data_IF_788554388837
#
_entry.id   IF_788554388837
#
_cell.length_a   1.000
_cell.length_b   1.000
_cell.length_c   1.000
_cell.angle_alpha   90.00
_cell.angle_beta   90.00
_cell.angle_gamma   90.00
#
_symmetry.space_group_name_H-M   'P 1'
#
loop_
_entity.id
_entity.type
_entity.pdbx_description
1 polymer ?
#
# COMPACT_ATOMS: atom_id res chain seq x y z
N UNK A 1 -3.30 -52.02 -23.67
CA UNK A 1 -3.28 -51.08 -23.71
C UNK A 1 -2.87 -50.59 -22.61
N UNK A 2 -1.87 -50.04 -22.39
CA UNK A 2 -1.36 -49.43 -20.48
C UNK A 2 -2.02 -48.36 -20.96
N UNK A 3 -2.30 -47.76 -19.71
CA UNK A 3 -2.99 -46.41 -19.47
C UNK A 3 -2.01 -45.87 -18.26
N UNK A 4 -1.50 -45.17 -18.50
CA UNK A 4 -0.20 -43.91 -17.36
C UNK A 4 -0.67 -44.05 -16.33
N UNK A 5 -0.62 -43.51 -15.19
CA UNK A 5 -1.18 -43.10 -13.93
C UNK A 5 -0.91 -41.88 -14.41
N UNK A 6 -1.90 -40.63 -14.04
CA UNK A 6 -1.76 -39.69 -13.91
C UNK A 6 -1.51 -38.82 -12.44
N UNK A 7 0.07 -38.37 -12.73
CA UNK A 7 0.78 -37.88 -11.60
C UNK A 7 -0.12 -36.78 -10.75
N UNK A 8 0.15 -36.85 -9.69
CA UNK A 8 -0.24 -36.26 -8.76
C UNK A 8 0.29 -35.33 -8.94
N UNK A 9 0.17 -34.34 -9.70
CA UNK A 9 0.96 -33.33 -9.60
C UNK A 9 0.66 -32.07 -8.13
N UNK A 10 -1.25 -32.24 -8.38
CA UNK A 10 -1.54 -31.42 -7.13
C UNK A 10 -1.45 -32.09 -5.68
N UNK A 11 -1.46 -32.90 -5.42
CA UNK A 11 -1.17 -33.32 -4.19
C UNK A 11 0.56 -33.08 -3.44
N UNK A 12 1.39 -33.24 -4.75
CA UNK A 12 2.60 -32.70 -4.67
C UNK A 12 2.92 -30.63 -4.19
N UNK A 13 2.30 -30.39 -4.67
CA UNK A 13 2.10 -28.92 -4.78
C UNK A 13 1.26 -28.43 -3.46
N UNK A 14 0.41 -29.08 -2.52
CA UNK A 14 -0.48 -28.52 -1.76
C UNK A 14 0.72 -29.46 -0.37
N UNK A 15 1.41 -30.34 -0.70
CA UNK A 15 2.25 -31.23 0.60
C UNK A 15 3.61 -30.18 0.41
N UNK A 16 3.89 -29.14 -0.92
CA UNK A 16 5.12 -28.73 -0.44
C UNK A 16 4.65 -26.87 0.22
N UNK A 17 3.54 -26.69 0.25
CA UNK A 17 2.83 -25.29 0.63
C UNK A 17 2.72 -25.86 2.08
N UNK A 18 3.10 -27.06 2.95
CA UNK A 18 2.49 -26.87 4.79
C UNK A 18 1.02 -26.50 5.03
N UNK A 19 -0.04 -26.93 4.28
CA UNK A 19 -1.06 -26.50 4.46
C UNK A 19 -1.45 -27.82 5.70
N UNK A 20 -2.80 -27.48 6.87
CA UNK A 20 -2.33 -28.69 7.57
C UNK A 20 -3.45 -29.50 6.59
N UNK A 21 -2.88 -30.51 7.06
CA UNK A 21 -3.85 -32.42 7.11
C UNK A 21 -5.36 -31.74 6.49
N UNK A 22 -5.45 -32.26 4.94
CA UNK A 22 -7.02 -32.33 4.93
C UNK A 22 -6.35 -34.25 4.11
N UNK A 23 -6.78 -35.11 5.11
CA UNK A 23 -6.56 -36.24 4.82
C UNK A 23 -8.12 -37.31 4.44
N UNK A 24 -8.05 -37.67 3.00
CA UNK A 24 -8.66 -38.26 2.60
C UNK A 24 -9.32 -38.12 0.81
N UNK A 25 -9.33 -39.38 0.21
CA UNK A 25 -9.23 -39.13 -1.48
C UNK A 25 -10.59 -38.37 -1.60
N UNK A 26 -11.94 -38.71 -0.97
CA UNK A 26 -12.87 -37.39 -1.33
C UNK A 26 -12.54 -36.28 -0.98
N UNK A 27 -11.95 -35.72 -0.41
CA UNK A 27 -11.22 -34.63 0.46
C UNK A 27 -10.49 -33.90 -0.81
N UNK A 28 -9.94 -34.38 -2.18
CA UNK A 28 -9.47 -33.91 -3.03
C UNK A 28 -9.59 -33.49 -3.93
N UNK A 29 -11.14 -34.27 -4.70
CA UNK A 29 -12.22 -34.10 -5.12
C UNK A 29 -13.10 -33.13 -4.61
N UNK A 30 -13.52 -32.89 -3.70
CA UNK A 30 -14.17 -32.06 -2.88
C UNK A 30 -13.37 -30.40 -2.76
N UNK A 31 -11.68 -30.25 -2.47
CA UNK A 31 -11.49 -29.47 -2.44
C UNK A 31 -10.72 -28.75 -4.06
N UNK A 32 -10.57 -30.11 -4.62
CA UNK A 32 -10.40 -29.73 -6.32
C UNK A 32 -11.84 -28.87 -6.69
N UNK A 33 -12.81 -29.15 -6.44
CA UNK A 33 -14.03 -28.91 -6.47
C UNK A 33 -14.95 -27.54 -5.78
N UNK A 34 -14.18 -27.35 -5.21
CA UNK A 34 -14.43 -26.24 -3.66
C UNK A 34 -13.19 -24.76 -4.64
N UNK A 35 -12.34 -25.65 -4.78
CA UNK A 35 -11.13 -24.23 -5.54
C UNK A 35 -11.48 -24.25 -7.21
N UNK A 36 -12.25 -25.12 -7.74
CA UNK A 36 -12.75 -24.75 -8.82
C UNK A 36 -14.14 -23.68 -9.30
N UNK A 37 -14.92 -23.88 -7.65
CA UNK A 37 -15.83 -23.28 -7.52
C UNK A 37 -15.29 -21.97 -7.12
N UNK A 38 -14.41 -22.11 -5.93
CA UNK A 38 -13.53 -20.41 -5.58
C UNK A 38 -13.04 -19.64 -6.60
N UNK A 39 -12.68 -20.08 -8.15
CA UNK A 39 -11.69 -19.57 -8.91
C UNK A 39 -12.46 -18.35 -9.85
N UNK A 40 -13.96 -18.57 -9.37
CA UNK A 40 -14.68 -17.85 -10.33
C UNK A 40 -15.18 -16.97 -9.21
N UNK A 41 -14.91 -16.90 -7.77
CA UNK A 41 -15.46 -16.00 -6.58
C UNK A 41 -14.02 -15.49 -6.06
N UNK A 42 -12.71 -15.68 -6.63
CA UNK A 42 -11.75 -15.03 -6.08
C UNK A 42 -11.24 -13.64 -7.02
N UNK A 43 -11.18 -12.84 -6.49
CA UNK A 43 -10.80 -11.11 -6.89
C UNK A 43 -9.60 -11.60 -7.66
N UNK A 44 -9.51 -10.38 -8.96
CA UNK A 44 -8.22 -10.63 -9.79
C UNK A 44 -6.98 -10.40 -9.18
N UNK A 45 -7.43 -9.14 -7.93
CA UNK A 45 -6.10 -8.48 -7.11
C UNK A 45 -5.47 -10.24 -6.44
N UNK A 46 -6.36 -10.56 -5.82
CA UNK A 46 -6.04 -11.46 -4.95
C UNK A 46 -5.46 -12.82 -5.94
N UNK A 47 -5.70 -12.84 -7.03
CA UNK A 47 -5.17 -14.26 -8.15
C UNK A 47 -3.65 -13.96 -8.70
N UNK A 48 -3.29 -12.56 -8.46
CA UNK A 48 -2.12 -11.95 -9.07
C UNK A 48 -1.41 -11.85 -7.85
N UNK A 49 -1.71 -11.55 -6.61
CA UNK A 49 -1.08 -11.82 -5.16
C UNK A 49 -0.60 -13.63 -5.15
N UNK A 50 -1.30 -13.79 -4.95
CA UNK A 50 -1.19 -15.47 -5.21
C UNK A 50 -0.16 -15.93 -5.96
N UNK A 51 0.08 -15.48 -7.72
CA UNK A 51 1.26 -15.76 -7.92
C UNK A 51 2.11 -14.93 -7.59
N UNK A 52 2.25 -14.05 -7.54
CA UNK A 52 3.62 -13.16 -6.87
C UNK A 52 3.97 -13.85 -5.93
N UNK A 53 3.38 -14.53 -5.14
CA UNK A 53 3.97 -15.13 -3.76
C UNK A 53 4.85 -16.72 -4.05
N UNK A 54 3.74 -17.00 -5.29
CA UNK A 54 4.41 -18.55 -6.06
C UNK A 54 5.56 -18.02 -6.54
N UNK A 55 5.56 -17.66 -7.67
CA UNK A 55 6.83 -16.89 -8.00
C UNK A 55 8.22 -16.37 -7.78
N UNK A 56 8.05 -15.70 -6.43
CA UNK A 56 9.04 -14.93 -5.58
C UNK A 56 9.34 -15.99 -4.44
N UNK A 57 8.66 -17.04 -4.14
CA UNK A 57 8.97 -18.19 -3.43
C UNK A 57 9.55 -19.51 -3.53
N UNK A 58 9.46 -19.49 -5.73
CA UNK A 58 10.08 -20.28 -5.95
C UNK A 58 11.54 -20.73 -6.63
N UNK A 59 12.57 -21.76 -5.34
CA UNK A 59 14.17 -21.85 -6.06
C UNK A 59 14.25 -22.61 -7.55
N UNK A 60 14.91 -21.85 -8.20
CA UNK A 60 15.85 -22.05 -9.10
C UNK A 60 17.23 -22.48 -8.95
N UNK A 61 17.66 -22.22 -7.81
CA UNK A 61 19.44 -22.74 -7.83
C UNK A 61 19.43 -23.47 -7.02
N UNK A 62 20.49 -22.86 -6.14
CA UNK A 62 21.13 -23.14 -4.56
C UNK A 62 20.54 -22.36 -3.65
N UNK A 63 19.27 -22.72 -2.68
CA UNK A 63 19.53 -21.88 -1.42
C UNK A 63 20.83 -20.97 -0.69
N UNK A 64 21.91 -21.91 -0.51
CA UNK A 64 22.68 -21.19 0.18
C UNK A 64 23.12 -19.95 -0.69
N UNK A 65 23.18 -20.18 -2.40
CA UNK A 65 23.53 -18.72 -2.66
C UNK A 65 22.19 -17.60 -2.86
N UNK A 66 20.92 -17.47 -2.28
CA UNK A 66 20.09 -16.84 -2.44
C UNK A 66 19.52 -16.76 -4.11
N UNK A 67 20.06 -18.15 -4.83
CA UNK A 67 19.12 -18.26 -5.92
C UNK A 67 17.51 -18.93 -5.74
N UNK A 68 16.92 -17.86 -5.38
CA UNK A 68 15.49 -17.73 -4.95
C UNK A 68 14.28 -16.67 -5.36
N UNK A 69 13.65 -16.58 -5.78
CA UNK A 69 12.72 -15.94 -6.26
C UNK A 69 12.56 -14.93 -7.63
N UNK A 70 11.38 -14.34 -8.31
CA UNK A 70 11.33 -13.67 -9.47
C UNK A 70 11.92 -12.58 -9.35
N UNK A 71 12.08 -12.20 -7.87
CA UNK A 71 12.92 -10.66 -8.09
C UNK A 71 14.29 -10.75 -8.07
N UNK A 72 14.85 -11.88 -7.95
CA UNK A 72 16.41 -11.52 -8.16
C UNK A 72 16.91 -11.75 -9.44
N UNK A 73 15.51 -12.61 -10.42
CA UNK A 73 16.50 -12.96 -11.54
C UNK A 73 15.63 -11.67 -12.18
N UNK A 74 14.85 -10.73 -11.95
CA UNK A 74 14.82 -9.17 -12.52
C UNK A 74 16.06 -8.56 -12.10
N UNK A 75 16.24 -8.36 -10.72
CA UNK A 75 17.53 -7.64 -10.42
C UNK A 75 19.14 -8.15 -11.74
N UNK A 76 19.24 -9.48 -11.61
CA UNK A 76 20.27 -9.96 -12.19
C UNK A 76 19.87 -10.19 -13.77
N UNK A 77 18.84 -9.28 -14.31
CA UNK A 77 18.35 -8.74 -15.86
C UNK A 77 18.45 -9.95 -16.62
N UNK A 78 18.47 -11.08 -15.87
CA UNK A 78 17.57 -12.58 -16.20
C UNK A 78 16.32 -12.27 -17.12
N UNK A 79 15.45 -12.11 -16.37
CA UNK A 79 14.27 -10.80 -17.01
C UNK A 79 13.72 -9.63 -16.80
N UNK A 80 13.15 -9.15 -18.32
CA UNK A 80 12.85 -7.05 -17.93
C UNK A 80 12.30 -6.87 -17.63
N UNK A 81 11.14 -7.64 -17.25
CA UNK A 81 10.08 -7.44 -15.75
C UNK A 81 8.85 -8.26 -15.83
N UNK A 82 8.82 -8.25 -14.71
CA UNK A 82 7.09 -8.87 -14.30
C UNK A 82 6.19 -7.90 -13.50
N UNK A 83 4.87 -7.92 -14.20
CA UNK A 83 3.77 -7.18 -13.62
C UNK A 83 2.71 -8.06 -14.20
N UNK A 84 1.63 -7.74 -13.03
CA UNK A 84 0.21 -7.95 -13.27
C UNK A 84 -0.49 -7.58 -14.28
N UNK A 85 -1.17 -8.15 -15.20
CA UNK A 85 -1.87 -7.91 -16.60
C UNK A 85 -3.52 -6.90 -16.17
N UNK A 86 -3.51 -5.67 -16.53
CA UNK A 86 -4.99 -5.57 -15.95
C UNK A 86 -5.98 -5.71 -17.06
N UNK A 87 -7.31 -5.57 -16.17
CA UNK A 87 -8.27 -6.37 -16.70
C UNK A 87 -8.84 -4.74 -17.72
N UNK A 88 -8.86 -5.52 -19.21
CA UNK A 88 -9.57 -4.68 -20.56
C UNK A 88 -8.72 -2.82 -20.71
N UNK A 89 -9.82 -2.76 -21.50
CA UNK A 89 -9.12 -1.15 -21.91
C UNK A 89 -10.13 -0.41 -21.01
N UNK A 90 -9.49 1.51 -20.27
CA UNK A 90 -10.48 1.94 -19.84
C UNK A 90 -11.54 2.43 -20.27
N UNK A 91 -11.33 2.50 -21.68
CA UNK A 91 -11.96 3.15 -22.52
C UNK A 91 -13.94 2.35 -22.39
N UNK A 92 -14.67 3.23 -22.37
CA UNK A 92 -16.20 3.13 -22.22
C UNK A 92 -16.61 2.53 -23.46
N UNK A 93 -17.17 1.47 -24.03
CA UNK A 93 -17.68 1.07 -25.21
C UNK A 93 -19.13 2.09 -25.31
N UNK A 94 -19.02 2.03 -26.80
CA UNK A 94 -20.25 2.92 -26.98
C UNK A 94 -21.93 2.59 -26.24
N UNK A 95 -21.92 1.40 -26.66
CA UNK A 95 -23.21 0.97 -26.19
C UNK A 95 -23.10 -0.19 -25.02
N UNK A 96 -23.17 0.20 -23.80
CA UNK A 96 -22.92 -0.97 -22.59
C UNK A 96 -24.16 -1.14 -21.84
N UNK A 97 -24.19 -2.50 -21.27
CA UNK A 97 -24.80 -2.75 -19.83
C UNK A 97 -24.38 -2.40 -19.12
N UNK A 98 -24.54 -2.10 -17.76
CA UNK A 98 -23.92 -1.40 -16.18
C UNK A 98 -23.03 -2.39 -15.68
N UNK A 99 -23.61 -4.03 -16.14
CA UNK A 99 -23.39 -5.13 -15.43
C UNK A 99 -22.54 -6.16 -16.25
N UNK A 100 -21.89 -5.34 -17.37
CA UNK A 100 -21.15 -5.94 -18.13
C UNK A 100 -19.53 -5.00 -18.02
N UNK A 101 -19.44 -4.09 -17.15
CA UNK A 101 -18.27 -3.29 -16.90
C UNK A 101 -17.19 -3.60 -16.18
N UNK A 102 -16.00 -3.22 -17.25
CA UNK A 102 -15.01 -3.98 -16.22
C UNK A 102 -14.60 -2.88 -15.25
N UNK A 103 -14.45 -3.54 -13.89
CA UNK A 103 -13.56 -2.53 -12.80
C UNK A 103 -12.87 -1.38 -13.23
N UNK A 104 -11.90 -1.82 -14.05
CA UNK A 104 -11.10 -0.67 -14.58
C UNK A 104 -11.99 0.53 -15.59
N UNK A 105 -13.00 0.29 -16.05
CA UNK A 105 -14.16 1.25 -16.66
C UNK A 105 -14.85 1.94 -15.71
N UNK A 106 -15.01 1.22 -14.38
CA UNK A 106 -16.17 1.82 -13.65
C UNK A 106 -14.97 2.53 -13.04
N UNK A 107 -13.81 2.19 -12.60
CA UNK A 107 -13.43 3.50 -11.75
C UNK A 107 -12.42 4.95 -12.28
N UNK A 108 -12.25 4.50 -13.71
CA UNK A 108 -11.94 5.82 -14.83
C UNK A 108 -13.67 6.28 -14.68
N UNK A 109 -14.72 5.57 -14.84
CA UNK A 109 -16.34 6.47 -14.92
C UNK A 109 -16.61 7.30 -14.18
N UNK A 110 -15.85 6.62 -12.80
CA UNK A 110 -16.55 7.50 -11.81
C UNK A 110 -15.84 8.11 -10.51
N UNK A 111 -14.24 8.05 -10.52
CA UNK A 111 -13.71 8.20 -10.20
C UNK A 111 -11.88 8.93 -10.72
N UNK A 112 -11.97 8.65 -11.34
CA UNK A 112 -10.37 8.60 -12.16
C UNK A 112 -10.34 10.15 -13.20
N UNK A 113 -11.71 11.00 -13.29
CA UNK A 113 -11.94 12.25 -13.83
C UNK A 113 -12.35 13.47 -13.24
N UNK A 114 -11.44 14.55 -13.72
CA UNK A 114 -11.58 15.53 -13.36
C UNK A 114 -13.10 16.34 -13.35
N UNK A 115 -13.73 16.10 -13.92
CA UNK A 115 -15.33 16.38 -13.44
C UNK A 115 -16.08 15.72 -12.43
N UNK A 116 -15.45 14.85 -11.60
CA UNK A 116 -15.85 13.94 -10.57
C UNK A 116 -15.38 14.23 -8.68
N UNK A 117 -14.84 15.27 -9.09
CA UNK A 117 -13.67 16.31 -7.48
C UNK A 117 -15.10 16.33 -6.62
N UNK A 118 -15.81 16.35 -6.74
CA UNK A 118 -17.63 16.68 -5.56
C UNK A 118 -17.96 15.55 -5.05
N UNK A 119 -17.43 14.31 -5.84
CA UNK A 119 -18.00 12.70 -5.19
C UNK A 119 -17.14 12.24 -4.17
N UNK A 120 -17.74 12.29 -3.32
CA UNK A 120 -17.14 10.67 -2.67
C UNK A 120 -16.05 9.40 -3.07
N UNK A 121 -14.93 9.60 -2.80
CA UNK A 121 -14.33 8.53 -3.61
C UNK A 121 -14.74 6.94 -2.96
N UNK A 122 -14.78 6.34 -4.30
CA UNK A 122 -15.61 5.09 -3.83
C UNK A 122 -13.95 3.98 -3.26
N UNK A 123 -14.07 3.85 -2.13
CA UNK A 123 -12.57 3.15 -1.70
C UNK A 123 -12.54 1.67 -1.58
N UNK A 124 -13.86 1.23 -1.91
CA UNK A 124 -14.01 -0.36 -2.15
C UNK A 124 -14.00 -0.62 -3.35
N UNK A 125 -13.98 0.00 -4.35
CA UNK A 125 -13.76 -0.39 -5.63
C UNK A 125 -12.01 -0.51 -5.86
N UNK A 126 -11.83 0.75 -5.62
CA UNK A 126 -10.32 1.46 -5.84
C UNK A 126 -9.56 0.16 -5.01
N UNK A 127 -9.76 -0.67 -3.86
CA UNK A 127 -9.28 -1.53 -3.23
C UNK A 127 -9.41 -2.81 -4.18
N UNK A 128 -10.46 -3.28 -4.50
CA UNK A 128 -10.73 -4.48 -5.03
C UNK A 128 -9.81 -4.86 -6.25
N UNK A 129 -9.53 -3.67 -7.21
CA UNK A 129 -8.76 -2.84 -7.80
C UNK A 129 -7.38 -3.09 -7.66
N UNK A 130 -6.38 -2.15 -7.15
CA UNK A 130 -5.55 -1.68 -6.87
C UNK A 130 -5.21 -2.59 -5.46
N UNK A 131 -5.89 -2.65 -4.88
CA UNK A 131 -5.76 -3.78 -3.04
C UNK A 131 -5.60 -3.12 -2.36
N UNK A 132 -5.46 -3.09 -1.35
CA UNK A 132 -5.43 -2.55 -0.02
C UNK A 132 -4.49 -1.63 0.25
N UNK A 133 -3.33 -1.81 0.12
CA UNK A 133 -2.30 -0.74 0.02
C UNK A 133 -2.78 0.55 -0.49
N UNK A 134 -2.74 0.15 -1.77
CA UNK A 134 -3.64 1.53 -2.19
C UNK A 134 -5.12 2.25 -2.09
N UNK A 135 -6.11 1.35 -1.80
CA UNK A 135 -7.24 1.71 -1.08
C UNK A 135 -6.70 2.48 0.13
N UNK A 136 -6.09 1.85 1.00
CA UNK A 136 -5.88 3.14 2.65
C UNK A 136 -4.65 4.39 2.48
N UNK A 137 -4.13 4.45 1.44
CA UNK A 137 -3.48 5.40 0.64
C UNK A 137 -4.27 6.77 0.26
N UNK A 138 -5.68 6.09 -0.69
CA UNK A 138 -6.89 6.77 -1.14
C UNK A 138 -7.77 7.19 0.27
N UNK A 139 -7.69 6.47 0.88
CA UNK A 139 -8.83 6.38 1.95
C UNK A 139 -8.13 7.79 3.21
N UNK A 140 -6.78 7.87 3.04
CA UNK A 140 -6.43 8.84 4.05
C UNK A 140 -6.52 9.91 3.40
N UNK A 141 -5.85 10.01 2.16
CA UNK A 141 -6.06 11.06 1.21
C UNK A 141 -7.38 12.03 1.32
N UNK A 142 -8.49 11.18 1.45
CA UNK A 142 -9.81 11.52 1.06
C UNK A 142 -9.85 12.49 2.75
N UNK A 143 -9.58 11.63 3.64
CA UNK A 143 -10.02 12.11 4.83
C UNK A 143 -9.40 13.15 5.03
N UNK A 144 -7.99 13.37 4.42
CA UNK A 144 -7.17 14.76 4.85
C UNK A 144 -7.88 16.23 4.69
N UNK A 145 -8.06 15.45 3.06
CA UNK A 145 -8.54 16.79 2.41
C UNK A 145 -10.23 17.19 2.65
N UNK A 146 -10.48 16.03 3.45
CA UNK A 146 -12.01 16.75 4.01
C UNK A 146 -11.70 17.57 5.03
N UNK A 147 -10.66 17.26 6.29
CA UNK A 147 -10.28 17.93 7.25
C UNK A 147 -9.85 19.21 7.24
N UNK A 148 -9.01 19.40 6.15
CA UNK A 148 -8.69 20.48 5.63
C UNK A 148 -9.46 21.55 4.97
N UNK A 149 -10.61 21.48 4.95
CA UNK A 149 -11.47 22.01 4.64
C UNK A 149 -12.18 22.86 5.81
N UNK A 150 -12.70 22.64 6.99
CA UNK A 150 -12.65 23.47 8.39
C UNK A 150 -11.75 24.15 8.40
N UNK A 151 -9.67 23.93 8.57
CA UNK A 151 -8.89 24.56 8.78
C UNK A 151 -9.05 25.55 8.06
N UNK A 152 -8.93 25.63 6.49
CA UNK A 152 -9.17 26.58 5.64
C UNK A 152 -9.98 27.75 5.48
N UNK A 153 -11.46 27.47 5.98
CA UNK A 153 -12.33 27.93 6.13
C UNK A 153 -11.44 29.23 7.53
N UNK A 154 -11.32 28.45 8.67
CA UNK A 154 -11.01 29.15 9.62
C UNK A 154 -9.88 29.79 9.29
N UNK A 155 -8.83 29.35 8.57
CA UNK A 155 -7.57 30.54 7.84
C UNK A 155 -7.97 31.41 7.18
N UNK A 156 -8.85 31.31 6.36
CA UNK A 156 -9.91 32.65 5.60
C UNK A 156 -10.01 33.50 5.98
N UNK A 157 -10.55 33.40 7.57
CA UNK A 157 -11.63 34.16 8.33
C UNK A 157 -10.80 35.29 9.19
N UNK A 158 -9.68 34.04 9.51
CA UNK A 158 -8.42 35.22 10.02
C UNK A 158 -7.60 36.18 9.02
N UNK A 159 -7.50 35.46 7.66
CA UNK A 159 -6.68 36.09 6.60
C UNK A 159 -7.74 37.72 6.24
N UNK A 160 -9.28 37.32 6.15
CA UNK A 160 -9.95 38.37 5.94
C UNK A 160 -9.89 39.35 7.36
N UNK A 161 -9.72 38.93 8.52
CA UNK A 161 -9.35 39.74 9.68
C UNK A 161 -8.35 40.58 10.02
N UNK A 162 -7.32 39.99 9.14
CA UNK A 162 -5.83 40.86 9.14
C UNK A 162 -5.98 41.52 8.22
N UNK A 163 -6.36 41.47 6.60
CA UNK A 163 -7.27 42.65 5.50
C UNK A 163 -7.56 43.54 6.51
N UNK A 164 -8.91 43.26 7.29
CA UNK A 164 -9.36 44.35 7.66
C UNK A 164 -8.88 45.28 8.57
N UNK A 165 -7.74 44.69 9.71
CA UNK A 165 -6.98 45.34 11.27
C UNK A 165 -6.11 45.89 10.15
N UNK A 166 -5.11 45.70 9.39
CA UNK A 166 -4.64 46.12 8.47
C UNK A 166 -4.88 47.35 7.60
N UNK A 167 -6.14 47.67 7.17
CA UNK A 167 -6.79 48.76 6.18
C UNK A 167 -6.67 50.27 7.77
N UNK A 168 -7.21 49.39 8.95
CA UNK A 168 -7.27 51.04 9.94
C UNK A 168 -6.46 51.04 10.78
N UNK A 169 -4.86 50.20 10.76
CA UNK A 169 -4.19 50.85 11.76
C UNK A 169 -2.45 51.20 11.09
N UNK A 170 -2.34 50.91 10.08
CA UNK A 170 -1.70 50.68 8.86
C UNK A 170 -1.37 52.21 8.44
N UNK A 171 -0.61 53.23 8.17
CA UNK A 171 -0.07 54.57 7.14
C UNK A 171 0.38 53.79 5.56
N UNK A 172 0.20 54.68 4.91
CA UNK A 172 0.57 54.22 3.75
C UNK A 172 2.14 54.36 3.48
N UNK A 173 2.85 54.21 3.71
CA UNK A 173 4.51 55.21 4.04
C UNK A 173 5.18 54.14 4.22
N UNK A 174 4.89 52.79 4.53
CA UNK A 174 5.63 52.02 5.26
C UNK A 174 5.97 50.76 3.81
N UNK A 175 7.76 50.27 4.39
CA UNK A 175 8.47 49.46 3.16
C UNK A 175 7.44 48.03 3.01
N UNK A 176 6.87 47.42 2.20
CA UNK A 176 6.53 46.57 1.37
C UNK A 176 6.98 45.36 2.43
N UNK A 177 7.86 44.67 2.62
CA UNK A 177 7.97 43.85 3.79
C UNK A 177 7.53 44.23 5.12
N UNK A 178 7.71 45.34 5.54
CA UNK A 178 7.01 44.99 6.74
C UNK A 178 5.23 44.94 6.70
N UNK A 179 4.94 45.89 5.91
CA UNK A 179 3.21 45.87 5.69
C UNK A 179 2.93 44.27 5.54
N UNK A 180 3.45 43.45 4.70
CA UNK A 180 3.40 41.81 4.86
C UNK A 180 3.20 41.24 6.58
N UNK A 181 4.44 41.61 6.96
CA UNK A 181 4.44 41.21 8.13
C UNK A 181 3.81 41.43 9.15
N UNK A 182 3.11 42.94 9.24
CA UNK A 182 1.81 43.25 9.92
C UNK A 182 0.13 42.72 9.54
N UNK A 183 0.44 42.37 8.24
CA UNK A 183 -0.75 41.57 7.79
C UNK A 183 -0.61 39.97 8.53
N UNK A 184 0.25 39.24 8.48
CA UNK A 184 0.91 38.29 9.18
C UNK A 184 0.47 37.49 10.60
N UNK A 185 1.21 39.42 11.36
CA UNK A 185 1.62 39.34 12.62
C UNK A 185 0.16 40.09 13.71
N UNK A 186 -0.54 39.72 13.51
CA UNK A 186 -1.78 40.01 14.16
C UNK A 186 -2.49 39.46 15.13
N UNK A 187 -3.38 39.09 16.33
CA UNK A 187 -3.79 38.60 17.33
C UNK A 187 -4.57 37.67 16.83
N UNK A 188 -5.19 37.45 15.87
CA UNK A 188 -6.01 36.50 15.03
C UNK A 188 -5.20 35.00 15.14
N UNK A 189 -3.70 35.27 14.54
CA UNK A 189 -2.55 34.59 14.22
C UNK A 189 -2.37 33.49 15.19
N UNK A 190 -2.36 33.67 16.52
CA UNK A 190 -1.90 33.29 17.32
C UNK A 190 -3.11 32.47 18.02
N UNK A 191 -4.72 32.69 17.46
CA UNK A 191 -5.68 32.00 17.73
C UNK A 191 -5.54 30.86 17.08
N UNK A 192 -5.39 31.07 15.79
CA UNK A 192 -4.92 30.03 14.27
C UNK A 192 -3.88 29.16 14.69
N UNK A 193 -3.46 29.82 15.26
CA UNK A 193 -2.02 28.24 15.65
C UNK A 193 -2.41 27.80 17.00
N UNK A 194 -2.85 27.83 18.27
CA UNK A 194 -4.11 26.84 19.03
C UNK A 194 -4.65 26.35 18.18
N UNK A 195 -6.25 26.83 17.42
CA UNK A 195 -6.53 26.14 16.83
C UNK A 195 -5.90 24.85 15.21
N UNK A 196 -4.72 25.24 15.22
CA UNK A 196 -4.04 24.47 14.11
C UNK A 196 -3.55 22.66 15.04
N UNK A 197 -3.03 23.33 15.94
CA UNK A 197 -2.30 22.13 17.30
C UNK A 197 -3.66 21.43 17.64
N UNK A 198 -4.75 22.05 17.91
CA UNK A 198 -6.11 20.58 18.75
C UNK A 198 -6.66 20.39 16.85
N UNK A 199 -6.61 21.28 15.82
CA UNK A 199 -7.22 20.28 14.76
C UNK A 199 -6.18 18.78 14.32
N UNK A 200 -4.76 19.05 14.63
CA UNK A 200 -3.51 17.71 13.97
C UNK A 200 -4.07 16.74 14.92
N UNK A 201 -4.47 16.90 16.08
CA UNK A 201 -4.40 15.94 16.76
C UNK A 201 -5.24 15.38 16.75
N UNK A 202 -6.86 16.28 17.00
CA UNK A 202 -8.24 15.65 16.63
C UNK A 202 -8.19 14.96 15.04
N UNK A 203 -7.38 15.13 14.11
CA UNK A 203 -7.32 14.74 12.59
C UNK A 203 -6.84 13.51 13.17
N UNK A 204 -5.18 13.36 13.78
CA UNK A 204 -4.88 12.01 13.63
C UNK A 204 -5.66 10.91 14.36
N UNK A 205 -6.20 11.42 15.38
CA UNK A 205 -6.85 10.35 16.06
C UNK A 205 -7.91 9.76 15.68
N UNK A 206 -8.71 10.73 14.86
CA UNK A 206 -9.87 10.73 13.86
C UNK A 206 -9.58 9.54 12.75
N UNK A 207 -8.55 9.38 12.10
CA UNK A 207 -7.62 8.78 11.04
C UNK A 207 -7.16 7.25 11.97
N UNK A 208 -6.76 7.58 13.31
CA UNK A 208 -6.76 5.98 14.01
C UNK A 208 -7.98 5.17 13.84
N UNK A 209 -8.90 5.92 14.21
CA UNK A 209 -10.23 5.04 14.32
C UNK A 209 -10.76 4.97 13.31
N UNK A 210 -10.85 5.95 11.86
CA UNK A 210 -10.95 5.67 10.28
C UNK A 210 -9.93 4.27 9.71
N UNK A 211 -9.22 3.98 10.33
CA UNK A 211 -8.31 3.30 9.73
C UNK A 211 -8.20 1.59 10.62
N UNK A 212 -8.51 1.51 11.73
CA UNK A 212 -9.11 0.24 12.41
C UNK A 212 -10.59 0.44 11.32
N UNK A 213 -11.28 1.10 11.61
CA UNK A 213 -12.66 0.76 10.91
C UNK A 213 -12.37 0.14 9.65
N UNK A 214 -11.43 0.51 8.93
CA UNK A 214 -11.65 -0.01 7.54
C UNK A 214 -10.66 -0.85 7.45
N UNK A 215 -9.35 -1.06 8.26
CA UNK A 215 -8.76 -2.43 8.38
C UNK A 215 -9.94 -3.56 8.76
N UNK A 216 -10.34 -3.52 10.27
CA UNK A 216 -11.53 -4.33 10.35
C UNK A 216 -13.04 -4.82 8.83
N UNK A 217 -13.08 -3.74 8.30
CA UNK A 217 -14.11 -3.87 7.43
C UNK A 217 -13.53 -4.58 6.19
N UNK A 218 -12.24 -4.35 5.88
CA UNK A 218 -11.53 -4.97 4.83
C UNK A 218 -10.69 -6.55 5.43
N UNK A 219 -10.93 -6.78 6.69
CA UNK A 219 -10.84 -8.14 7.32
C UNK A 219 -9.19 -8.44 7.31
N UNK A 220 -8.41 -7.17 7.22
CA UNK A 220 -6.71 -6.61 7.28
C UNK A 220 -5.94 -6.70 8.84
N UNK A 221 -7.04 -6.86 9.32
CA UNK A 221 -6.43 -6.75 11.25
C UNK A 221 -5.24 -7.34 11.62
N UNK A 222 -5.61 -8.97 11.28
CA UNK A 222 -4.70 -9.75 11.68
C UNK A 222 -3.87 -10.29 10.53
N UNK A 223 -3.77 -9.26 9.40
CA UNK A 223 -2.43 -9.51 8.45
C UNK A 223 -1.19 -9.64 9.09
N UNK A 224 -0.82 -10.46 10.02
CA UNK A 224 0.38 -10.23 10.41
C UNK A 224 1.60 -9.88 9.23
N UNK A 225 2.56 -9.01 8.98
CA UNK A 225 3.40 -9.11 7.47
C UNK A 225 3.94 -10.32 7.79
N UNK A 226 3.20 -11.37 7.00
CA UNK A 226 3.58 -12.71 6.30
C UNK A 226 5.12 -12.93 6.08
N UNK A 227 5.80 -13.55 7.44
CA UNK A 227 7.31 -13.29 7.47
C UNK A 227 8.37 -12.46 5.80
N UNK A 228 7.96 -11.04 6.16
CA UNK A 228 8.46 -10.04 4.88
C UNK A 228 9.77 -10.88 4.38
N UNK A 229 9.55 -11.34 3.11
CA UNK A 229 11.22 -12.09 2.89
C UNK A 229 11.92 -11.06 2.41
N UNK A 230 12.97 -11.58 3.18
CA UNK A 230 14.69 -10.82 3.12
C UNK A 230 14.47 -10.45 1.73
N UNK A 231 14.63 -9.03 1.31
CA UNK A 231 14.73 -8.36 0.44
C UNK A 231 15.46 -8.95 -1.14
N UNK A 232 16.04 -9.24 -1.72
CA UNK A 232 16.76 -10.05 -2.44
C UNK A 232 18.18 -9.32 -2.59
N UNK A 233 18.48 -8.58 -2.76
CA UNK A 233 19.33 -7.46 -2.16
C UNK A 233 20.58 -7.94 -1.28
N UNK A 234 19.45 -7.68 0.03
CA UNK A 234 19.80 -8.18 1.11
C UNK A 234 20.71 -9.44 1.40
N UNK A 235 19.87 -10.51 1.14
CA UNK A 235 19.78 -11.45 1.24
C UNK A 235 21.25 -11.94 0.06
N UNK A 236 21.36 -11.41 -0.79
CA UNK A 236 23.12 -11.68 -1.74
C UNK A 236 23.94 -10.95 -1.37
N UNK A 237 23.82 -9.97 -0.59
CA UNK A 237 25.10 -9.31 0.01
C UNK A 237 25.89 -10.16 1.48
N UNK A 238 24.64 -11.01 1.88
CA UNK A 238 25.18 -11.40 3.11
C UNK A 238 25.82 -12.62 3.20
N UNK A 239 26.74 -12.51 3.94
CA UNK A 239 28.05 -13.17 4.02
C UNK A 239 27.54 -14.77 4.79
N UNK A 240 26.99 -14.31 5.84
CA UNK A 240 26.24 -15.70 6.90
C UNK A 240 24.69 -15.42 6.97
N UNK A 241 24.89 -16.77 7.54
CA UNK A 241 23.03 -17.38 7.92
C UNK A 241 23.31 -17.52 9.24
N UNK A 242 22.03 -16.97 10.07
CA UNK A 242 21.96 -17.09 11.07
C UNK A 242 20.21 -17.56 11.55
N UNK A 243 19.93 -18.47 12.83
CA UNK A 243 19.40 -19.27 12.73
C UNK A 243 17.56 -18.48 13.56
N UNK A 244 17.05 -17.67 13.44
CA UNK A 244 15.75 -17.05 13.58
C UNK A 244 15.19 -17.52 14.82
N UNK A 245 15.79 -16.78 16.10
CA UNK A 245 15.15 -16.99 17.73
C UNK A 245 14.01 -17.61 17.53
N UNK A 246 12.99 -16.57 16.69
CA UNK A 246 11.40 -16.60 17.05
C UNK A 246 10.91 -17.81 15.96
N UNK A 247 11.23 -17.71 14.64
CA UNK A 247 10.54 -18.88 13.56
C UNK A 247 11.40 -20.24 13.56
N UNK A 248 12.82 -20.30 13.83
CA UNK A 248 13.72 -21.10 13.52
C UNK A 248 14.22 -21.87 12.28
N UNK A 249 14.15 -20.73 11.53
CA UNK A 249 14.76 -20.78 10.20
C UNK A 249 15.61 -20.10 9.98
N UNK A 250 16.56 -21.14 8.93
CA UNK A 250 17.18 -20.39 8.31
C UNK A 250 17.87 -19.02 7.84
N UNK A 251 18.13 -17.92 8.37
CA UNK A 251 17.71 -16.88 7.26
C UNK A 251 19.14 -16.67 7.07
N UNK A 252 19.49 -15.56 5.65
CA UNK A 252 20.48 -14.77 5.84
C UNK A 252 20.67 -13.87 6.76
N UNK A 253 21.94 -13.30 7.45
CA UNK A 253 22.33 -12.42 8.33
C UNK A 253 23.08 -11.82 8.49
N UNK A 254 23.15 -10.25 8.34
CA UNK A 254 24.73 -9.59 8.28
C UNK A 254 25.50 -9.44 9.88
N UNK A 255 26.73 -9.86 10.02
CA UNK A 255 27.29 -9.62 11.38
C UNK A 255 26.88 -8.34 11.79
N UNK A 256 27.23 -8.06 13.57
CA UNK A 256 26.84 -6.91 13.44
C UNK A 256 28.35 -6.05 13.27
N UNK A 257 29.51 -6.51 13.36
CA UNK A 257 30.73 -5.67 13.27
C UNK A 257 30.58 -5.37 11.68
N UNK A 258 29.89 -5.64 10.78
CA UNK A 258 29.99 -5.16 9.51
C UNK A 258 28.20 -4.30 9.20
N UNK A 259 27.31 -4.38 10.15
CA UNK A 259 26.02 -4.14 10.28
C UNK A 259 26.31 -2.62 10.88
N UNK A 260 26.76 -1.99 11.66
CA UNK A 260 27.07 -1.03 12.54
C UNK A 260 27.78 0.06 11.63
N UNK A 261 28.48 -0.28 11.40
CA UNK A 261 29.27 1.12 10.66
C UNK A 261 29.07 1.69 9.36
N UNK A 262 27.90 0.89 8.82
CA UNK A 262 27.28 0.92 7.61
C UNK A 262 26.16 1.95 8.32
N UNK A 263 25.65 1.58 9.48
CA UNK A 263 24.59 2.73 9.61
C UNK A 263 25.30 3.71 10.43
N UNK A 264 26.13 3.57 10.90
CA UNK A 264 26.71 4.88 11.14
C UNK A 264 27.45 5.76 10.24
N UNK A 265 27.51 5.02 9.00
CA UNK A 265 28.15 6.01 7.93
C UNK A 265 26.65 6.74 7.27
N UNK A 266 25.74 6.15 7.05
CA UNK A 266 24.93 5.95 6.79
C UNK A 266 23.81 7.60 7.17
N UNK A 267 23.96 6.97 8.63
CA UNK A 267 23.47 8.44 9.41
C UNK A 267 24.33 9.58 9.42
N UNK A 268 25.85 9.33 8.95
CA UNK A 268 26.31 10.44 9.07
C UNK A 268 26.44 10.97 8.16
N UNK A 269 25.89 11.07 6.79
CA UNK A 269 25.52 10.83 5.66
C UNK A 269 24.36 12.12 5.23
N UNK A 270 23.12 11.59 6.12
CA UNK A 270 22.08 12.44 6.31
C UNK A 270 22.13 13.38 7.69
N UNK A 271 23.32 13.76 8.37
CA UNK A 271 23.36 14.76 9.01
C UNK A 271 24.55 15.80 8.31
N UNK A 272 25.28 15.26 7.30
CA UNK A 272 25.83 16.26 6.69
C UNK A 272 25.16 16.86 5.50
N UNK A 273 23.89 16.20 4.69
CA UNK A 273 23.29 16.89 3.78
C UNK A 273 21.97 18.10 4.41
#
# INVERSE_FOLDING_TARGET
AHSHPADNWSGKVLKSLHIPNVHGAAGAESAARLLHLSVQEVQAQQRHQVAYEILATQVYGKRKRAEVGIDRLLEEEVYSGAFPLHEGPYELPKDYQPEDLNARQILNAYWAKWGLWYKYQPLDHIREYYGEKIGLYFAWLGLYTAWLLPASIVGIIVFLYGCFTFKANVPGDICMFMRISYLFDHPGTVFYSVFVAFWAVTFLENWKRKNASLAHHWDVMDFEEDEERPRPEYSALCSSYERNPVTGNLEPHFPNSLRIPRIITGITCIIIM
#
